data_IF_675208014733
#
_entry.id   IF_675208014733
#
_cell.length_a   1.000
_cell.length_b   1.000
_cell.length_c   1.000
_cell.angle_alpha   90.00
_cell.angle_beta   90.00
_cell.angle_gamma   90.00
#
_symmetry.space_group_name_H-M   'P 1'
#
loop_
_entity.id
_entity.type
_entity.pdbx_description
1 polymer ?
#
# COMPACT_ATOMS: atom_id res chain seq x y z
N UNK A 1 14.47 -1.47 7.95
CA UNK A 1 13.84 -0.78 9.03
C UNK A 1 13.62 -1.79 10.42
N UNK A 2 13.84 -1.28 11.30
CA UNK A 2 13.98 -2.11 12.84
C UNK A 2 12.73 -2.94 13.00
N UNK A 3 12.77 -3.95 13.81
CA UNK A 3 11.12 -5.00 14.53
C UNK A 3 10.98 -4.36 15.07
N UNK A 4 9.75 -3.76 15.19
CA UNK A 4 9.00 -3.03 16.43
C UNK A 4 8.85 -4.00 17.75
N UNK A 5 9.09 -5.57 17.49
CA UNK A 5 9.26 -6.57 18.30
C UNK A 5 10.41 -6.73 19.46
N UNK A 6 11.31 -6.68 18.84
CA UNK A 6 12.81 -7.23 19.06
C UNK A 6 14.28 -6.52 18.96
N UNK A 7 14.10 -4.87 17.87
CA UNK A 7 14.69 -3.93 17.75
C UNK A 7 15.96 -4.62 16.66
N UNK A 8 15.87 -5.58 16.31
CA UNK A 8 16.89 -6.19 15.39
C UNK A 8 16.38 -6.13 13.37
N UNK A 9 17.50 -6.40 12.66
CA UNK A 9 16.95 -6.23 11.15
C UNK A 9 15.53 -6.79 10.75
N UNK A 10 15.06 -6.50 9.34
CA UNK A 10 14.13 -7.11 9.17
C UNK A 10 14.14 -6.80 7.61
N UNK A 11 13.76 -7.91 7.08
CA UNK A 11 13.43 -8.09 5.80
C UNK A 11 12.03 -7.70 5.32
N UNK A 12 12.02 -7.30 3.62
CA UNK A 12 10.85 -7.31 3.12
C UNK A 12 10.45 -8.76 2.25
N UNK A 13 9.22 -9.15 2.73
CA UNK A 13 9.02 -10.54 1.68
C UNK A 13 8.46 -10.08 1.06
N UNK A 14 7.28 -9.30 1.05
CA UNK A 14 6.57 -8.77 -0.08
C UNK A 14 6.26 -7.33 0.05
N UNK A 15 5.70 -6.75 -1.51
CA UNK A 15 5.60 -5.24 -1.33
C UNK A 15 4.30 -5.26 -2.27
N UNK A 16 3.28 -4.50 -2.01
CA UNK A 16 2.23 -4.46 -2.71
C UNK A 16 2.31 -2.50 -3.15
N UNK A 17 2.45 -2.58 -4.63
CA UNK A 17 2.34 -1.33 -4.85
C UNK A 17 0.68 -0.67 -5.58
N UNK A 18 0.50 0.53 -4.87
CA UNK A 18 -0.86 1.61 -5.40
C UNK A 18 -0.68 2.54 -5.30
N UNK A 19 -2.27 3.51 -4.81
CA UNK A 19 -1.98 4.61 -4.09
C UNK A 19 -1.44 4.56 -2.61
N UNK A 20 -1.13 3.45 -2.08
CA UNK A 20 -0.04 3.42 -0.96
C UNK A 20 0.93 2.22 -0.85
N UNK A 21 2.38 2.45 -1.17
CA UNK A 21 3.03 1.13 -1.22
C UNK A 21 2.75 0.54 0.63
N UNK A 22 2.30 -0.47 0.21
CA UNK A 22 2.22 -1.53 0.95
C UNK A 22 3.37 -2.85 1.56
N UNK A 23 3.97 -2.70 2.08
CA UNK A 23 5.71 -3.50 2.40
C UNK A 23 5.50 -4.56 3.56
N UNK A 24 5.14 -5.61 3.45
CA UNK A 24 5.16 -6.82 3.92
C UNK A 24 6.64 -7.42 4.69
N UNK A 25 6.96 -7.21 5.87
CA UNK A 25 8.06 -7.59 6.19
C UNK A 25 8.63 -8.50 7.30
N UNK A 26 9.26 -9.58 7.87
CA UNK A 26 9.46 -10.42 8.53
C UNK A 26 10.47 -10.12 9.34
N UNK A 27 10.84 -10.31 10.49
CA UNK A 27 12.06 -10.32 11.31
C UNK A 27 12.98 -11.85 11.55
N UNK A 28 13.81 -11.34 11.12
CA UNK A 28 14.84 -12.97 10.90
C UNK A 28 15.09 -13.69 12.25
N UNK A 29 14.79 -12.56 13.32
CA UNK A 29 15.18 -13.00 14.63
C UNK A 29 13.98 -13.46 15.54
N UNK A 30 13.44 -13.08 15.39
CA UNK A 30 11.64 -12.74 16.23
C UNK A 30 10.57 -13.75 15.45
N UNK A 31 11.01 -14.34 13.62
CA UNK A 31 10.26 -14.61 12.95
C UNK A 31 8.88 -14.04 13.02
N UNK A 32 8.55 -12.90 13.55
CA UNK A 32 7.35 -12.03 13.51
C UNK A 32 7.55 -11.25 12.52
N UNK A 33 5.93 -11.20 11.52
CA UNK A 33 5.41 -10.71 10.42
C UNK A 33 4.79 -9.07 10.88
N UNK A 34 4.95 -8.13 10.09
CA UNK A 34 4.76 -6.92 10.05
C UNK A 34 4.14 -6.10 8.55
N UNK A 35 3.45 -5.40 8.61
CA UNK A 35 3.02 -4.38 7.37
C UNK A 35 3.78 -2.75 7.85
N UNK A 36 3.88 -2.46 6.66
CA UNK A 36 4.45 -0.86 6.91
C UNK A 36 3.85 0.01 5.69
N UNK A 37 3.30 0.70 6.09
CA UNK A 37 2.58 1.93 4.83
C UNK A 37 3.50 3.14 4.74
N UNK A 38 3.68 3.19 3.24
CA UNK A 38 5.24 3.91 2.37
C UNK A 38 3.59 4.62 1.85
N UNK A 39 3.47 6.40 1.62
CA UNK A 39 3.02 6.95 1.04
C UNK A 39 3.71 7.20 0.35
N UNK A 40 3.48 6.76 -1.16
CA UNK A 40 4.22 6.99 -2.79
C UNK A 40 4.45 8.72 -2.68
N UNK A 41 5.15 9.05 -2.85
CA UNK A 41 6.34 10.35 -2.93
C UNK A 41 5.11 10.42 -4.48
N UNK A 42 3.91 11.03 -4.65
CA UNK A 42 3.23 11.46 -5.88
C UNK A 42 3.91 13.16 -6.45
N UNK A 43 4.59 12.89 -7.06
CA UNK A 43 5.15 14.53 -7.69
C UNK A 43 3.85 15.01 -8.13
N UNK A 44 3.45 16.64 -7.54
CA UNK A 44 2.23 17.00 -7.62
C UNK A 44 1.40 17.03 -9.29
N UNK A 45 2.39 17.08 -9.97
CA UNK A 45 2.03 17.30 -11.49
C UNK A 45 1.53 16.02 -12.83
N UNK A 46 1.35 14.74 -11.87
CA UNK A 46 0.64 13.67 -12.49
C UNK A 46 -0.72 12.80 -11.63
N UNK A 47 -1.72 14.04 -11.49
CA UNK A 47 -2.96 13.55 -10.46
C UNK A 47 -4.02 13.90 -11.89
N UNK A 48 -3.49 14.42 -13.04
CA UNK A 48 -5.12 14.43 -13.35
C UNK A 48 -5.66 12.70 -14.30
N UNK A 49 -4.76 12.41 -14.30
CA UNK A 49 -4.92 11.35 -15.32
C UNK A 49 -5.45 9.86 -13.89
N UNK A 50 -4.46 9.74 -12.34
CA UNK A 50 -4.85 9.36 -11.77
C UNK A 50 -6.45 9.43 -10.90
N UNK A 51 -6.65 10.74 -11.04
CA UNK A 51 -8.33 11.02 -10.39
C UNK A 51 -9.65 10.84 -11.24
N UNK A 52 -9.29 10.98 -12.80
CA UNK A 52 -10.16 10.71 -13.82
C UNK A 52 -10.53 9.27 -13.72
N UNK A 53 -9.44 7.97 -13.91
CA UNK A 53 -9.69 6.75 -13.92
C UNK A 53 -10.41 6.18 -12.49
N UNK A 54 -9.88 6.57 -11.84
CA UNK A 54 -10.58 5.94 -10.55
C UNK A 54 -11.99 6.35 -9.71
N UNK A 55 -12.01 7.40 -10.73
CA UNK A 55 -13.83 8.15 -10.45
C UNK A 55 -14.45 7.58 -10.99
N UNK A 56 -14.51 7.06 -12.71
CA UNK A 56 -15.12 6.58 -13.51
C UNK A 56 -15.28 4.93 -13.01
N UNK A 57 -14.27 3.90 -12.39
CA UNK A 57 -14.73 2.63 -11.21
C UNK A 57 -15.42 2.76 -10.07
N UNK A 58 -15.54 4.29 -9.60
CA UNK A 58 -16.55 4.47 -8.41
C UNK A 58 -17.72 4.45 -8.68
N UNK A 59 -17.81 5.35 -9.61
CA UNK A 59 -19.15 5.37 -10.53
C UNK A 59 -19.87 4.14 -10.92
N UNK A 60 -19.50 3.50 -11.52
CA UNK A 60 -19.78 1.64 -12.20
C UNK A 60 -20.04 1.28 -11.29
N UNK A 61 -19.36 1.46 -10.36
CA UNK A 61 -20.28 0.32 -9.02
C UNK A 61 -21.34 0.91 -7.99
N UNK A 62 -21.75 2.44 -8.32
CA UNK A 62 -22.65 2.35 -7.53
C UNK A 62 -24.11 1.85 -8.00
N UNK A 63 -23.56 2.39 -9.87
CA UNK A 63 -24.68 2.39 -10.61
C UNK A 63 -25.32 0.92 -11.34
N UNK A 64 -24.48 0.17 -10.86
CA UNK A 64 -24.86 -1.56 -10.45
C UNK A 64 -25.12 -2.44 -9.74
N UNK A 65 -25.36 -1.21 -8.62
CA UNK A 65 -26.02 -2.12 -7.18
C UNK A 65 -27.85 -1.63 -6.78
N UNK A 66 -28.31 -1.54 -7.41
CA UNK A 66 -29.62 -1.22 -7.31
C UNK A 66 -30.49 -1.86 -8.58
N UNK A 67 -30.60 -3.18 -8.61
CA UNK A 67 -31.81 -3.99 -9.05
C UNK A 67 -31.84 -4.98 -8.22
#
# INVERSE_FOLDING_TARGET
MMCPFCGKTTKVVATIKGLENRRFRRCNACNKTFETKEKVLIKPFDFKYLEDEYKEFVDEQKESGDE
#
